data_IF_362833951567
#
_entry.id   IF_362833951567
#
_cell.length_a   1.000
_cell.length_b   1.000
_cell.length_c   1.000
_cell.angle_alpha   90.00
_cell.angle_beta   90.00
_cell.angle_gamma   90.00
#
_symmetry.space_group_name_H-M   'P 1'
#
loop_
_entity.id
_entity.type
_entity.pdbx_description
1 polymer ?
#
# COMPACT_ATOMS: atom_id res chain seq x y z
N UNK A 1 -1.31 5.81 -9.42
CA UNK A 1 -1.91 5.18 -10.92
C UNK A 1 -2.24 3.48 -10.89
N UNK A 2 -3.61 3.74 -10.87
CA UNK A 2 -4.26 2.32 -11.38
C UNK A 2 -3.29 1.62 -12.26
N UNK A 3 -3.37 0.14 -11.33
CA UNK A 3 -2.82 -0.60 -12.64
C UNK A 3 -4.65 -1.10 -13.37
N UNK A 4 -4.61 -1.96 -15.00
CA UNK A 4 -5.66 -2.44 -14.91
C UNK A 4 -5.98 -3.64 -14.45
N UNK A 5 -7.13 -4.08 -13.64
CA UNK A 5 -7.65 -5.20 -13.60
C UNK A 5 -7.12 -6.37 -14.04
N UNK A 6 -6.86 -7.59 -13.56
CA UNK A 6 -6.69 -8.47 -14.96
C UNK A 6 -8.24 -9.45 -14.95
N UNK A 7 -8.70 -8.64 -14.56
CA UNK A 7 -10.39 -8.91 -14.71
C UNK A 7 -11.25 -9.23 -16.15
N UNK A 8 -10.21 -8.68 -17.21
CA UNK A 8 -10.94 -8.55 -18.09
C UNK A 8 -10.22 -9.72 -19.44
N UNK A 9 -9.23 -10.37 -18.56
CA UNK A 9 -9.09 -11.63 -19.39
C UNK A 9 -9.24 -12.78 -18.43
N UNK A 10 -10.07 -14.25 -19.27
CA UNK A 10 -10.29 -14.87 -18.61
C UNK A 10 -8.84 -15.68 -18.20
N UNK A 11 -8.22 -15.56 -17.67
CA UNK A 11 -7.28 -15.75 -16.56
C UNK A 11 -7.67 -16.52 -15.75
N UNK A 12 -6.89 -17.61 -15.36
CA UNK A 12 -7.19 -18.63 -13.92
C UNK A 12 -6.79 -17.66 -12.44
N UNK A 13 -7.52 -17.87 -11.54
CA UNK A 13 -7.29 -17.00 -10.47
C UNK A 13 -5.70 -16.94 -10.53
N UNK A 14 -5.15 -17.78 -10.05
CA UNK A 14 -3.25 -17.71 -9.91
C UNK A 14 -2.62 -16.97 -11.08
N UNK A 15 -3.30 -17.10 -11.89
CA UNK A 15 -2.28 -16.81 -13.26
C UNK A 15 -2.71 -14.79 -13.16
N UNK A 16 -3.91 -14.16 -13.21
CA UNK A 16 -4.11 -13.06 -12.97
C UNK A 16 -3.20 -12.43 -11.95
N UNK A 17 -3.11 -13.06 -10.66
CA UNK A 17 -2.38 -12.51 -9.58
C UNK A 17 -1.06 -12.54 -9.45
N UNK A 18 -0.17 -13.45 -10.24
CA UNK A 18 1.01 -13.42 -10.79
C UNK A 18 1.63 -12.42 -11.62
N UNK A 19 0.55 -12.33 -13.18
CA UNK A 19 0.55 -11.14 -14.08
C UNK A 19 0.64 -9.62 -13.59
N UNK A 20 -0.33 -9.42 -12.11
CA UNK A 20 -0.21 -8.34 -11.35
C UNK A 20 0.99 -7.76 -10.22
N UNK A 21 1.21 -8.76 -9.81
CA UNK A 21 2.94 -8.92 -9.35
C UNK A 21 3.87 -8.66 -9.91
N UNK A 22 4.01 -9.33 -11.32
CA UNK A 22 4.70 -8.91 -12.47
C UNK A 22 4.96 -7.01 -12.73
N UNK A 23 3.38 -7.09 -13.19
CA UNK A 23 3.30 -5.53 -13.50
C UNK A 23 3.37 -4.48 -12.25
N UNK A 24 3.52 -4.78 -10.96
CA UNK A 24 3.78 -3.98 -10.19
C UNK A 24 5.06 -3.91 -9.37
N UNK A 25 6.01 -5.21 -9.86
CA UNK A 25 7.50 -5.15 -9.56
C UNK A 25 8.55 -4.45 -10.53
N UNK A 26 8.06 -4.96 -11.94
CA UNK A 26 8.54 -4.20 -13.38
C UNK A 26 8.22 -2.56 -13.31
N UNK A 27 8.12 -1.85 -12.40
CA UNK A 27 6.90 -0.31 -12.00
C UNK A 27 8.40 0.08 -11.01
N UNK A 28 8.67 -1.02 -10.11
CA UNK A 28 9.65 -0.08 -9.07
C UNK A 28 10.85 0.04 -9.23
N UNK A 29 11.64 0.95 -9.21
CA UNK A 29 13.10 1.14 -8.95
C UNK A 29 13.39 0.80 -7.61
N UNK A 30 14.92 0.75 -8.15
CA UNK A 30 15.81 -0.03 -6.63
C UNK A 30 15.91 1.10 -5.95
N UNK A 31 14.81 2.59 -5.55
CA UNK A 31 15.39 3.20 -4.67
C UNK A 31 13.80 3.82 -4.45
N UNK A 32 12.66 3.44 -5.05
CA UNK A 32 11.62 3.26 -4.53
C UNK A 32 11.10 2.54 -2.94
N UNK A 33 10.85 2.99 -2.29
CA UNK A 33 10.18 2.33 -0.81
C UNK A 33 8.76 1.82 -0.91
N UNK A 34 8.25 1.00 -1.25
CA UNK A 34 7.40 -0.22 -1.27
C UNK A 34 6.72 -0.37 0.12
N UNK A 35 5.33 -0.12 0.23
CA UNK A 35 4.20 -0.12 1.14
C UNK A 35 3.45 -1.19 0.52
N UNK A 36 3.24 -2.44 0.99
CA UNK A 36 1.93 -3.64 0.41
C UNK A 36 0.78 -3.29 1.46
N UNK A 37 -0.29 -2.97 1.28
CA UNK A 37 -1.30 -3.05 2.05
C UNK A 37 -2.39 -4.22 1.59
N UNK A 38 -1.96 -5.02 3.30
CA UNK A 38 -2.78 -6.28 3.47
C UNK A 38 -3.21 -6.47 4.94
N UNK A 39 -4.23 -6.93 5.27
CA UNK A 39 -5.08 -6.93 6.49
C UNK A 39 -4.45 -7.94 7.57
N UNK A 40 -3.44 -8.46 7.45
CA UNK A 40 -2.33 -9.48 7.93
C UNK A 40 -0.85 -8.86 8.24
N UNK A 41 -0.95 -7.24 7.37
CA UNK A 41 0.25 -6.74 8.03
C UNK A 41 0.30 -5.88 9.65
N UNK A 42 1.85 -5.45 9.76
CA UNK A 42 1.73 -4.34 10.61
C UNK A 42 0.20 -3.35 10.88
N UNK A 43 -0.12 -3.01 12.25
CA UNK A 43 -0.85 -1.65 12.05
C UNK A 43 -0.72 -1.04 12.94
N UNK A 44 -0.46 0.28 12.63
CA UNK A 44 -0.12 1.54 13.03
C UNK A 44 -0.82 2.37 13.73
N UNK A 45 -0.92 3.04 14.63
CA UNK A 45 -1.72 4.33 14.83
C UNK A 45 -1.21 5.31 13.72
N UNK A 46 -1.84 6.75 14.02
CA UNK A 46 -1.65 7.76 13.00
C UNK A 46 -0.53 8.50 13.42
N UNK A 47 0.16 8.26 14.68
CA UNK A 47 1.39 8.86 14.89
C UNK A 47 2.66 7.67 14.62
N UNK A 48 2.63 6.37 14.98
CA UNK A 48 3.39 5.69 14.47
C UNK A 48 3.22 5.97 12.75
N UNK A 49 1.84 5.73 12.18
CA UNK A 49 2.28 6.51 10.54
C UNK A 49 3.36 7.28 10.42
N UNK A 50 2.72 8.47 10.79
CA UNK A 50 3.52 10.06 10.38
C UNK A 50 4.67 9.87 10.73
N UNK A 51 5.43 8.71 11.81
CA UNK A 51 7.39 9.11 12.04
C UNK A 51 7.40 7.77 10.80
N UNK A 52 6.78 6.82 10.68
CA UNK A 52 7.22 6.07 9.36
C UNK A 52 7.34 6.78 8.17
N UNK A 53 6.34 7.67 8.07
CA UNK A 53 6.58 8.08 6.70
C UNK A 53 7.90 9.22 6.60
N UNK A 54 8.40 9.91 7.75
CA UNK A 54 9.43 11.21 8.35
C UNK A 54 10.33 9.93 7.56
N UNK A 55 10.51 9.05 8.14
CA UNK A 55 11.69 8.29 7.83
C UNK A 55 11.75 7.54 6.37
N UNK A 56 10.37 7.26 5.98
CA UNK A 56 10.55 6.76 4.66
C UNK A 56 11.02 7.81 3.74
N UNK A 57 10.45 9.05 4.25
CA UNK A 57 11.46 10.50 3.10
C UNK A 57 12.68 10.65 3.18
N UNK A 58 13.17 10.28 3.96
CA UNK A 58 14.87 10.51 4.21
C UNK A 58 15.73 9.76 3.35
N UNK A 59 15.14 8.39 2.64
CA UNK A 59 15.80 7.42 1.61
C UNK A 59 15.35 7.35 0.65
N UNK A 60 13.67 7.25 0.80
CA UNK A 60 13.12 7.21 -0.85
C UNK A 60 13.15 8.13 -1.64
N UNK A 61 13.40 7.82 -3.19
CA UNK A 61 12.98 8.50 -4.08
C UNK A 61 11.16 8.95 -4.12
N UNK A 62 10.55 7.75 -3.94
CA UNK A 62 9.12 7.50 -4.57
C UNK A 62 8.36 6.80 -3.27
N UNK A 63 7.63 7.04 -2.76
CA UNK A 63 6.75 5.93 -1.46
C UNK A 63 5.69 5.59 -2.78
N UNK A 64 5.27 3.93 -2.54
CA UNK A 64 4.89 3.43 -3.35
C UNK A 64 3.72 2.79 -2.45
N UNK A 65 2.71 2.95 -2.67
CA UNK A 65 1.15 2.32 -1.38
C UNK A 65 0.59 1.33 -2.61
N UNK A 66 0.79 0.24 -2.02
CA UNK A 66 0.11 -1.03 -3.24
C UNK A 66 -0.98 -1.50 -2.47
N UNK A 67 -2.40 -1.43 -3.34
CA UNK A 67 -3.53 -1.90 -3.08
C UNK A 67 -3.91 -3.75 -3.85
N UNK A 68 -4.21 -4.69 -3.31
CA UNK A 68 -4.50 -5.77 -4.19
C UNK A 68 -5.59 -5.24 -4.81
N UNK A 69 -6.01 -6.52 -5.90
CA UNK A 69 -7.53 -6.52 -6.43
C UNK A 69 -8.39 -7.46 -5.49
N UNK A 70 -8.96 -8.17 -6.35
CA UNK A 70 -9.88 -8.81 -4.71
C UNK A 70 -9.50 -9.97 -4.35
N UNK A 71 -8.37 -10.70 -4.77
CA UNK A 71 -7.84 -11.85 -4.47
C UNK A 71 -5.92 -11.48 -3.27
N UNK A 72 -6.08 -10.10 -3.72
CA UNK A 72 -4.91 -9.57 -2.62
C UNK A 72 -3.64 -9.58 -3.31
N UNK A 73 -2.79 -9.25 -2.59
CA UNK A 73 -1.45 -9.15 -2.93
C UNK A 73 -0.78 -10.76 -3.35
N UNK A 74 0.16 -10.85 -4.49
CA UNK A 74 1.05 -12.07 -4.37
C UNK A 74 2.12 -12.09 -3.53
N UNK A 75 2.94 -13.54 -3.05
CA UNK A 75 3.92 -13.13 -2.10
C UNK A 75 5.10 -12.78 -2.17
N UNK A 76 5.58 -12.25 -3.89
CA UNK A 76 6.80 -12.07 -4.14
C UNK A 76 6.38 -10.21 -4.15
N UNK A 77 5.20 -9.51 -4.22
CA UNK A 77 5.20 -7.93 -3.47
C UNK A 77 5.36 -7.80 -2.11
N UNK A 78 4.93 -9.27 -1.20
CA UNK A 78 4.72 -8.68 -0.13
C UNK A 78 6.66 -8.56 0.64
N UNK A 79 7.18 -9.83 -0.14
CA UNK A 79 8.33 -9.97 0.16
C UNK A 79 9.08 -9.07 -0.46
N UNK A 80 8.88 -8.22 -1.41
CA UNK A 80 9.86 -7.09 -1.98
C UNK A 80 8.88 -5.61 -1.04
N UNK A 81 7.89 -5.60 -0.15
CA UNK A 81 8.18 -4.78 0.60
C UNK A 81 8.88 -3.90 1.63
N UNK A 82 8.79 -2.80 2.20
CA UNK A 82 9.45 -2.50 3.25
C UNK A 82 8.86 -2.74 3.97
N UNK A 83 7.46 -2.17 4.05
CA UNK A 83 6.60 -2.54 4.97
C UNK A 83 5.20 -3.36 4.42
N UNK A 84 4.88 -4.18 5.04
CA UNK A 84 3.41 -4.74 5.05
C UNK A 84 2.73 -4.24 5.93
N UNK A 85 1.45 -3.21 5.41
CA UNK A 85 0.43 -1.96 6.55
C UNK A 85 -0.74 -2.57 6.88
N UNK A 86 -0.83 -2.54 7.46
CA UNK A 86 -2.88 -3.28 7.39
C UNK A 86 -3.37 -1.85 8.23
N UNK A 87 -4.58 -1.68 7.45
CA UNK A 87 -5.36 -0.60 8.18
C UNK A 87 -6.55 -0.86 8.59
N UNK A 88 -6.70 -2.64 9.24
CA UNK A 88 -7.48 -2.80 9.97
C UNK A 88 -7.84 -4.31 10.05
N UNK A 89 -8.18 -5.28 10.82
CA UNK A 89 -8.16 -6.20 10.85
C UNK A 89 -9.28 -7.00 10.44
N UNK A 90 -10.41 -6.40 9.39
CA UNK A 90 -11.55 -6.57 9.21
C UNK A 90 -11.12 -6.39 7.30
N UNK A 91 -11.34 -7.43 6.36
CA UNK A 91 -11.73 -7.17 5.49
C UNK A 91 -12.37 -6.19 4.76
N UNK A 92 -10.91 -5.41 4.14
CA UNK A 92 -11.71 -3.91 3.55
C UNK A 92 -11.52 -4.00 1.86
N UNK A 93 -13.22 -3.42 1.34
CA UNK A 93 -13.30 -3.96 -0.06
C UNK A 93 -11.85 -3.08 -0.58
N UNK A 94 -11.31 -3.42 -1.69
CA UNK A 94 -10.02 -2.61 -2.20
C UNK A 94 -10.66 -0.85 -2.44
N UNK A 95 -11.24 -0.40 -2.57
CA UNK A 95 -11.71 0.80 -2.90
C UNK A 95 -12.04 1.46 -1.71
N UNK A 96 -12.76 0.43 -0.85
CA UNK A 96 -12.62 1.39 0.59
C UNK A 96 -11.29 1.49 1.22
N UNK A 97 -10.67 0.63 1.20
CA UNK A 97 -8.92 0.61 1.70
C UNK A 97 -8.44 1.74 1.68
N UNK A 98 -7.95 2.04 -0.23
CA UNK A 98 -7.77 3.23 -0.84
C UNK A 98 -8.29 4.64 -0.25
N UNK A 99 -9.76 4.63 -0.05
CA UNK A 99 -10.28 5.96 0.63
C UNK A 99 -9.54 6.32 1.74
N UNK A 100 -9.25 5.27 2.86
CA UNK A 100 -8.69 4.80 4.51
C UNK A 100 -7.46 5.65 4.06
N UNK A 101 -6.79 4.81 3.28
CA UNK A 101 -5.19 5.26 3.06
C UNK A 101 -5.08 6.48 2.61
N UNK A 102 -5.85 6.97 1.93
CA UNK A 102 -5.46 8.93 1.73
C UNK A 102 -6.11 9.37 2.85
N UNK A 103 -7.15 9.26 3.32
CA UNK A 103 -6.97 9.94 4.41
C UNK A 103 -6.46 9.65 6.02
N UNK A 104 -5.38 8.62 6.07
CA UNK A 104 -4.56 8.08 6.85
C UNK A 104 -3.10 9.01 6.55
N UNK A 105 -2.75 8.68 5.19
CA UNK A 105 -1.96 9.53 4.64
C UNK A 105 -2.13 11.15 4.84
N UNK A 106 -3.09 11.55 4.19
CA UNK A 106 -3.73 12.90 4.80
C UNK A 106 -3.06 13.63 6.53
N UNK A 107 -3.73 12.70 7.20
CA UNK A 107 -3.48 13.08 8.68
C UNK A 107 -1.96 12.78 8.82
N UNK A 108 -1.53 11.87 8.70
CA UNK A 108 -0.05 11.54 9.26
C UNK A 108 0.91 12.72 8.49
N UNK A 109 0.69 13.18 7.16
CA UNK A 109 1.37 14.54 7.32
C UNK A 109 1.03 15.75 7.44
N UNK A 110 -0.63 16.17 7.95
CA UNK A 110 -0.92 17.04 9.05
C UNK A 110 0.07 17.01 9.90
N UNK A 111 0.06 15.80 10.80
CA UNK A 111 0.48 15.60 11.84
C UNK A 111 2.27 15.71 12.01
N UNK A 112 3.14 15.38 10.43
CA UNK A 112 4.28 16.09 10.15
C UNK A 112 4.68 17.32 10.49
N UNK A 113 3.37 18.20 9.80
CA UNK A 113 3.42 20.12 9.58
C UNK A 113 3.20 20.11 11.18
N UNK A 114 3.14 19.71 12.35
CA UNK A 114 2.55 20.24 13.06
C UNK A 114 1.46 21.03 13.33
N UNK A 115 0.64 21.01 12.12
CA UNK A 115 -0.92 21.59 11.90
C UNK A 115 -1.90 20.81 12.93
N UNK A 116 -2.72 21.55 13.44
CA UNK A 116 -3.98 21.09 14.24
C UNK A 116 -4.88 19.90 13.63
N UNK A 117 -4.68 18.47 13.71
CA UNK A 117 -5.56 17.65 12.87
C UNK A 117 -6.77 17.53 13.69
N UNK A 118 -8.02 17.80 13.14
CA UNK A 118 -9.01 17.56 14.00
C UNK A 118 -10.02 15.68 14.48
N UNK A 119 -9.85 16.30 15.29
CA UNK A 119 -10.31 14.68 16.33
C UNK A 119 -11.77 14.44 15.80
#
# INVERSE_FOLDING_TARGET
MELPEASGRKLKPGDAKAAEAEAILARRKPQDWLVAMDERGKSLDSVELSRYLAKAQTGAKDLLFVIGGDEGLAEPVREAAHLTLSLSRMTLPHRLARLVLIEQLYRAFTLLKGEPYHK
#
